data_IF_396075851242
#
_entry.id   IF_396075851242
#
_cell.length_a   1.000
_cell.length_b   1.000
_cell.length_c   1.000
_cell.angle_alpha   90.00
_cell.angle_beta   90.00
_cell.angle_gamma   90.00
#
_symmetry.space_group_name_H-M   'P 1'
#
loop_
_entity.id
_entity.type
_entity.pdbx_description
1 polymer ?
#
# COMPACT_ATOMS: atom_id res chain seq x y z
N UNK A 1 7.38 -19.73 -32.60
CA UNK A 1 6.31 -19.60 -31.66
C UNK A 1 6.40 -20.74 -30.79
N UNK A 2 7.25 -21.07 -29.60
CA UNK A 2 6.60 -22.52 -28.75
C UNK A 2 6.27 -22.15 -27.84
N UNK A 3 4.80 -22.74 -27.96
CA UNK A 3 3.70 -22.89 -26.70
C UNK A 3 3.76 -24.14 -26.10
N UNK A 4 5.19 -24.04 -25.43
CA UNK A 4 5.64 -25.12 -24.37
C UNK A 4 6.81 -26.57 -24.99
N UNK A 5 7.54 -26.74 -24.11
CA UNK A 5 8.33 -27.63 -24.51
C UNK A 5 7.22 -28.59 -23.07
N UNK A 6 6.73 -29.92 -23.57
CA UNK A 6 5.74 -30.98 -22.97
C UNK A 6 6.46 -31.55 -22.06
N UNK A 7 6.52 -31.09 -20.63
CA UNK A 7 6.76 -31.91 -19.34
C UNK A 7 5.23 -31.79 -19.00
N UNK A 8 4.85 -33.58 -19.16
CA UNK A 8 3.40 -33.67 -18.48
C UNK A 8 3.22 -33.79 -17.36
N UNK A 9 3.92 -33.91 -16.59
CA UNK A 9 3.98 -33.64 -15.26
C UNK A 9 3.70 -32.40 -14.53
N UNK A 10 4.26 -31.22 -15.26
CA UNK A 10 3.57 -30.33 -14.72
C UNK A 10 2.50 -29.21 -15.24
N UNK A 11 2.05 -30.46 -16.38
CA UNK A 11 0.84 -29.70 -17.24
C UNK A 11 -0.34 -29.96 -16.10
N UNK A 12 -0.99 -28.31 -16.01
CA UNK A 12 -2.07 -28.62 -15.16
C UNK A 12 -3.33 -29.41 -15.64
N UNK A 13 -4.25 -30.00 -14.77
CA UNK A 13 -5.05 -30.65 -14.91
C UNK A 13 -6.39 -30.12 -13.99
N UNK A 14 -7.14 -30.92 -14.40
CA UNK A 14 -8.61 -30.78 -13.74
C UNK A 14 -9.53 -29.21 -14.06
N UNK A 15 -8.64 -28.42 -15.23
CA UNK A 15 -9.44 -27.14 -15.03
C UNK A 15 -11.31 -27.49 -15.73
N UNK A 16 -11.51 -26.67 -15.07
CA UNK A 16 -13.35 -25.99 -15.73
C UNK A 16 -13.24 -25.68 -17.29
N UNK A 17 -14.30 -25.97 -18.08
CA UNK A 17 -14.89 -24.94 -18.93
C UNK A 17 -14.68 -23.60 -19.10
N UNK A 18 -13.73 -22.91 -19.86
CA UNK A 18 -13.20 -21.41 -19.80
C UNK A 18 -12.42 -21.32 -18.98
N UNK A 19 -11.67 -22.01 -18.34
CA UNK A 19 -10.66 -21.59 -17.48
C UNK A 19 -9.32 -21.80 -18.12
N UNK A 20 -8.28 -20.96 -17.90
CA UNK A 20 -7.21 -21.05 -18.76
C UNK A 20 -5.76 -21.17 -17.79
N UNK A 21 -4.66 -21.70 -18.06
CA UNK A 21 -3.28 -21.30 -17.03
C UNK A 21 -2.43 -21.32 -18.02
N UNK A 22 -1.18 -20.03 -17.71
CA UNK A 22 -0.29 -19.71 -18.43
C UNK A 22 0.51 -20.71 -16.82
N UNK A 23 1.92 -21.74 -17.23
CA UNK A 23 2.78 -22.38 -15.81
C UNK A 23 3.86 -22.80 -16.71
N UNK A 24 4.30 -23.05 -15.29
CA UNK A 24 5.65 -23.33 -15.32
C UNK A 24 5.98 -24.52 -14.66
N UNK A 25 7.29 -25.13 -14.66
CA UNK A 25 7.29 -26.92 -14.13
C UNK A 25 7.77 -26.77 -12.44
N UNK A 26 8.16 -25.40 -12.39
CA UNK A 26 8.46 -25.02 -11.19
C UNK A 26 7.15 -24.41 -10.10
N UNK A 27 5.98 -24.70 -10.53
CA UNK A 27 4.82 -24.57 -9.84
C UNK A 27 4.23 -22.91 -9.79
N UNK A 28 5.03 -21.90 -10.80
CA UNK A 28 4.22 -20.63 -11.27
C UNK A 28 3.04 -20.34 -12.08
N UNK A 29 2.44 -19.68 -11.63
CA UNK A 29 0.92 -19.72 -12.77
C UNK A 29 0.39 -18.16 -13.15
N UNK A 30 -0.05 -18.03 -13.94
CA UNK A 30 -1.30 -17.11 -14.10
C UNK A 30 -2.58 -17.56 -14.74
N UNK A 31 -3.56 -17.49 -13.81
CA UNK A 31 -4.68 -18.38 -14.25
C UNK A 31 -5.96 -17.60 -14.14
N UNK A 32 -6.62 -17.66 -15.43
CA UNK A 32 -7.87 -17.19 -15.57
C UNK A 32 -9.03 -17.71 -15.02
N UNK A 33 -9.44 -17.77 -13.91
CA UNK A 33 -10.50 -18.64 -13.04
C UNK A 33 -12.13 -18.22 -13.71
N UNK A 34 -13.06 -19.89 -13.69
CA UNK A 34 -14.06 -19.68 -14.27
C UNK A 34 -15.12 -18.63 -13.15
N UNK A 35 -14.91 -18.15 -12.02
CA UNK A 35 -15.45 -17.75 -10.95
C UNK A 35 -15.38 -15.98 -11.33
N UNK A 36 -14.68 -15.77 -12.59
CA UNK A 36 -14.32 -14.25 -12.93
C UNK A 36 -13.23 -13.68 -12.64
N UNK A 37 -12.11 -14.19 -11.89
CA UNK A 37 -11.01 -14.10 -11.38
C UNK A 37 -9.40 -13.79 -12.00
N UNK A 38 -8.38 -13.61 -11.92
CA UNK A 38 -7.05 -13.65 -12.22
C UNK A 38 -6.14 -14.30 -11.00
N UNK A 39 -6.01 -15.09 -10.70
CA UNK A 39 -4.93 -15.70 -9.66
C UNK A 39 -3.34 -16.02 -10.59
N UNK A 40 -1.88 -14.87 -9.59
CA UNK A 40 -1.09 -14.91 -10.13
C UNK A 40 -0.36 -15.91 -8.90
N UNK A 41 0.39 -16.70 -9.26
CA UNK A 41 1.15 -17.39 -8.06
C UNK A 41 3.00 -17.46 -8.50
N UNK A 42 3.16 -16.95 -7.77
CA UNK A 42 4.81 -17.16 -7.78
C UNK A 42 5.88 -18.12 -7.36
N UNK A 43 5.15 -19.17 -7.00
CA UNK A 43 5.18 -20.22 -5.83
C UNK A 43 6.67 -19.74 -5.09
N UNK A 44 6.24 -18.98 -4.10
CA UNK A 44 7.55 -18.44 -2.88
C UNK A 44 8.38 -17.50 -3.70
N UNK A 45 8.48 -17.43 -5.22
CA UNK A 45 9.73 -16.20 -5.74
C UNK A 45 8.97 -15.16 -5.56
N UNK A 46 10.20 -14.28 -6.57
CA UNK A 46 9.89 -12.39 -6.53
C UNK A 46 8.91 -12.71 -8.20
N UNK A 47 8.01 -11.26 -7.86
CA UNK A 47 7.31 -10.55 -8.72
C UNK A 47 8.52 -9.41 -9.40
N UNK A 48 8.62 -9.73 -10.41
CA UNK A 48 9.25 -7.90 -10.83
C UNK A 48 8.82 -6.96 -11.65
N UNK A 49 8.18 -6.32 -12.32
CA UNK A 49 7.71 -5.53 -12.96
C UNK A 49 9.40 -4.40 -13.55
N UNK A 50 9.84 -4.65 -14.33
CA UNK A 50 11.20 -4.12 -14.94
C UNK A 50 10.54 -3.23 -15.91
N UNK A 51 11.65 -1.91 -16.39
CA UNK A 51 11.32 -1.41 -17.09
C UNK A 51 9.84 -0.71 -17.78
N UNK A 52 8.89 -1.05 -17.30
CA UNK A 52 7.73 0.02 -16.95
C UNK A 52 7.99 1.16 -17.12
N UNK A 53 7.66 1.81 -18.38
CA UNK A 53 6.90 3.02 -18.75
C UNK A 53 6.15 3.92 -17.36
N UNK A 54 4.68 3.58 -16.75
CA UNK A 54 3.74 3.36 -16.37
C UNK A 54 3.18 2.26 -15.84
N UNK A 55 2.57 2.35 -14.43
CA UNK A 55 1.97 1.46 -13.77
C UNK A 55 0.69 1.64 -13.40
N UNK A 56 0.17 1.33 -13.78
CA UNK A 56 -1.89 1.78 -13.12
C UNK A 56 -2.59 0.75 -13.12
N UNK A 57 -3.46 1.04 -11.90
CA UNK A 57 -4.15 0.28 -10.95
C UNK A 57 -5.64 0.76 -10.92
N UNK A 58 -6.74 0.39 -11.76
CA UNK A 58 -7.45 1.22 -11.69
C UNK A 58 -8.97 0.09 -10.86
N UNK A 59 -9.55 0.29 -10.22
CA UNK A 59 -10.24 -0.65 -9.27
C UNK A 59 -11.40 0.19 -8.73
N UNK A 60 -12.22 -0.46 -9.11
CA UNK A 60 -14.04 0.12 -8.14
C UNK A 60 -14.05 -0.65 -6.99
N UNK A 61 -13.40 -1.66 -6.43
CA UNK A 61 -13.50 -1.21 -5.38
C UNK A 61 -11.59 -1.46 -3.84
N UNK A 62 -11.24 -2.08 -3.70
CA UNK A 62 -10.24 -1.77 -2.92
C UNK A 62 -8.87 -2.63 -3.30
N UNK A 63 -7.79 -2.23 -3.07
CA UNK A 63 -6.50 -2.54 -3.17
C UNK A 63 -5.66 -3.13 -1.78
N UNK A 64 -5.41 -3.99 -1.75
CA UNK A 64 -4.74 -4.59 -0.21
C UNK A 64 -3.71 -5.14 -0.60
N UNK A 65 -2.82 -5.01 0.14
CA UNK A 65 -0.88 -5.48 0.38
C UNK A 65 -0.72 -5.96 1.49
N UNK A 66 -0.68 -7.21 1.36
CA UNK A 66 -0.28 -8.18 2.46
C UNK A 66 1.27 -8.31 3.00
N UNK A 67 2.05 -7.53 3.17
CA UNK A 67 3.77 -7.14 3.05
C UNK A 67 4.35 -7.72 4.49
N UNK A 68 4.50 -8.84 5.66
CA UNK A 68 4.92 -8.54 6.76
C UNK A 68 6.29 -8.16 7.00
N UNK A 69 7.21 -8.39 5.81
CA UNK A 69 8.61 -7.56 5.32
C UNK A 69 8.52 -6.13 5.36
N UNK A 70 6.91 -5.19 5.28
CA UNK A 70 6.60 -4.27 4.85
C UNK A 70 7.12 -3.66 3.46
N UNK A 71 6.81 -2.13 3.02
CA UNK A 71 6.38 -1.53 2.03
C UNK A 71 7.58 -0.72 2.03
N UNK A 72 8.54 -0.71 0.99
CA UNK A 72 9.47 0.16 0.54
C UNK A 72 9.44 0.73 -0.89
N UNK A 73 9.00 2.67 -0.23
CA UNK A 73 8.85 3.16 -1.83
C UNK A 73 10.09 4.24 -2.02
N UNK A 74 10.68 4.01 -3.25
CA UNK A 74 11.58 4.60 -3.86
C UNK A 74 11.46 5.73 -4.58
N UNK A 75 10.35 6.63 -4.16
CA UNK A 75 9.63 7.55 -4.72
C UNK A 75 10.17 9.69 -3.94
N UNK A 76 10.38 10.01 -5.14
CA UNK A 76 9.94 12.17 -4.56
C UNK A 76 9.03 12.34 -4.32
N UNK A 77 7.92 11.60 -3.91
CA UNK A 77 6.55 11.72 -4.03
C UNK A 77 5.66 10.90 -3.69
N UNK A 78 4.94 10.42 -2.88
CA UNK A 78 4.13 9.85 -2.38
C UNK A 78 2.53 10.71 -2.14
N UNK A 79 1.67 10.73 -2.83
CA UNK A 79 0.63 11.64 -2.95
C UNK A 79 -0.97 10.77 -2.48
N UNK A 80 -1.75 11.00 -1.75
CA UNK A 80 -3.47 10.53 -1.78
C UNK A 80 -3.93 11.87 -1.71
N UNK A 81 -5.19 11.69 -2.58
CA UNK A 81 -6.00 12.39 -2.67
C UNK A 81 -7.08 12.44 -1.64
N UNK A 82 -7.09 11.38 -0.75
CA UNK A 82 -7.89 11.11 0.54
C UNK A 82 -7.20 11.24 1.43
N UNK A 83 -7.44 10.83 3.34
CA UNK A 83 -6.83 11.09 3.88
C UNK A 83 -5.77 9.44 4.13
N UNK A 84 -4.50 9.62 5.03
CA UNK A 84 -3.62 8.62 5.07
C UNK A 84 -3.94 8.68 6.32
N UNK A 85 -3.63 7.55 6.73
CA UNK A 85 -4.02 6.60 8.25
C UNK A 85 -2.60 5.81 8.66
N UNK A 86 -1.96 5.93 9.58
CA UNK A 86 -0.76 4.81 9.74
C UNK A 86 -1.49 4.46 11.08
N UNK A 87 -0.76 2.99 11.84
CA UNK A 87 -1.20 2.21 12.62
C UNK A 87 -2.62 1.61 13.02
N UNK A 88 -3.53 1.96 11.72
CA UNK A 88 -5.12 1.47 11.18
C UNK A 88 -5.59 0.12 12.35
N UNK A 89 -7.00 0.42 12.78
CA UNK A 89 -6.91 -0.41 13.47
C UNK A 89 -7.00 -0.02 15.52
N UNK A 90 -5.63 0.35 15.36
CA UNK A 90 -5.20 1.02 16.58
C UNK A 90 -4.83 2.66 17.01
N UNK A 91 -4.79 3.10 15.46
CA UNK A 91 -4.97 4.85 15.27
C UNK A 91 -6.12 5.11 14.44
N UNK A 92 -6.95 5.68 15.18
CA UNK A 92 -8.57 6.13 14.51
C UNK A 92 -8.32 7.46 13.62
N UNK A 93 -6.81 8.01 13.83
CA UNK A 93 -6.61 9.43 13.51
C UNK A 93 -5.78 9.59 12.22
N UNK A 94 -6.11 10.72 10.92
CA UNK A 94 -5.46 10.68 9.84
C UNK A 94 -4.44 11.59 10.06
N UNK A 95 -3.38 11.66 9.24
CA UNK A 95 -2.05 12.53 8.70
C UNK A 95 -2.60 14.01 9.06
N UNK A 96 -3.77 13.80 8.16
CA UNK A 96 -4.47 15.07 7.66
C UNK A 96 -5.13 15.77 9.31
N UNK A 97 -5.69 14.85 9.74
CA UNK A 97 -6.61 15.29 10.81
C UNK A 97 -5.66 15.85 12.25
N UNK A 98 -4.65 14.73 12.12
CA UNK A 98 -3.51 15.14 13.35
C UNK A 98 -2.88 16.54 12.82
N UNK A 99 -2.54 17.32 11.50
CA UNK A 99 -2.21 18.23 11.17
C UNK A 99 -3.11 19.33 11.36
N UNK A 100 -4.33 19.02 11.40
CA UNK A 100 -5.80 20.32 11.79
C UNK A 100 -5.79 20.38 13.54
N UNK A 101 -5.36 19.45 14.07
CA UNK A 101 -5.44 19.08 15.47
C UNK A 101 -3.99 20.39 16.22
N UNK A 102 -3.05 19.93 15.43
CA UNK A 102 -1.69 20.49 15.30
C UNK A 102 -1.83 22.23 15.24
N UNK A 103 -2.70 22.88 14.33
CA UNK A 103 -2.90 23.93 13.62
C UNK A 103 -3.74 24.31 14.70
N UNK A 104 -5.10 24.06 14.99
CA UNK A 104 -5.43 24.28 16.09
C UNK A 104 -5.46 25.07 17.58
N UNK A 105 -4.67 23.95 17.81
CA UNK A 105 -4.55 23.95 18.94
C UNK A 105 -4.03 25.48 19.96
N UNK A 106 -4.14 25.54 20.86
CA UNK A 106 -3.80 26.63 22.12
C UNK A 106 -3.39 26.15 22.81
N UNK A 107 -2.51 26.96 24.30
CA UNK A 107 -2.10 26.74 25.65
C UNK A 107 -2.38 27.64 26.20
N UNK A 108 -3.15 27.22 27.45
CA UNK A 108 -3.50 27.79 28.81
C UNK A 108 -2.17 28.17 29.34
N UNK A 109 -1.67 30.03 29.70
CA UNK A 109 -0.58 30.01 30.48
C UNK A 109 -1.01 30.61 31.50
N UNK A 110 -0.48 29.56 32.60
CA UNK A 110 -1.16 29.90 34.07
C UNK A 110 0.33 30.69 34.74
N UNK A 111 -0.46 31.91 35.79
CA UNK A 111 0.40 32.28 36.60
C UNK A 111 1.36 33.75 36.32
N UNK A 112 0.68 34.47 35.49
CA UNK A 112 1.18 35.95 34.65
C UNK A 112 0.32 37.21 35.21
N UNK A 113 0.82 37.98 35.62
CA UNK A 113 0.05 39.45 35.61
C UNK A 113 -0.50 39.95 34.28
N UNK A 114 -2.06 39.86 34.46
CA UNK A 114 -2.33 40.49 33.58
C UNK A 114 -2.50 41.83 32.99
N UNK A 115 -2.39 42.51 31.62
CA UNK A 115 -2.33 43.15 30.72
C UNK A 115 -2.70 43.26 29.67
N UNK A 116 -2.92 43.97 28.87
CA UNK A 116 -3.00 44.67 27.24
C UNK A 116 -1.95 43.92 26.06
N UNK A 117 -0.66 43.85 26.27
CA UNK A 117 0.09 43.39 25.68
C UNK A 117 -0.11 42.05 25.43
N UNK A 118 0.43 41.87 23.59
CA UNK A 118 0.32 40.66 22.98
C UNK A 118 1.39 40.14 22.92
N UNK A 119 2.20 38.85 23.11
CA UNK A 119 3.88 38.46 22.72
C UNK A 119 3.48 37.26 22.35
N UNK A 120 4.49 36.55 21.61
CA UNK A 120 4.45 35.51 20.92
C UNK A 120 5.56 34.27 21.25
N UNK A 121 5.37 33.33 21.60
CA UNK A 121 6.70 32.28 22.52
C UNK A 121 7.39 32.15 21.74
N UNK A 122 8.62 31.58 22.20
CA UNK A 122 9.78 30.88 21.34
C UNK A 122 9.12 29.74 20.85
N UNK A 123 10.48 29.74 19.60
CA UNK A 123 9.76 28.21 19.51
C UNK A 123 10.21 26.96 20.69
N UNK A 124 9.69 26.00 20.60
CA UNK A 124 9.96 24.68 21.77
C UNK A 124 11.68 24.68 21.66
N UNK A 125 12.36 24.65 23.25
CA UNK A 125 13.70 24.07 22.64
C UNK A 125 13.39 22.48 22.95
N UNK A 126 15.08 22.27 22.03
CA UNK A 126 15.27 20.87 21.96
C UNK A 126 14.65 20.06 23.36
N UNK A 127 14.35 18.99 23.45
CA UNK A 127 14.26 17.96 24.16
C UNK A 127 15.40 17.51 24.69
N UNK A 128 15.87 17.62 25.87
CA UNK A 128 16.57 16.97 26.42
C UNK A 128 16.89 15.38 26.68
#
# INVERSE_FOLDING_TARGET
>A
MVVGVNHQGSRPRGLLAGETKLYSEDGKYVYLTAAGGIVVDAGGQDVVVNNAKDVTWNLSGKLTIVAPGGIELRAPMVKSLGDMQDNFETNDRTMKGMRDVYNDHHHPVKNVQSGSATVTSEKPGEPQ
#
